data_IF_199596031443
#
_entry.id   IF_199596031443
#
_cell.length_a   1.000
_cell.length_b   1.000
_cell.length_c   1.000
_cell.angle_alpha   90.00
_cell.angle_beta   90.00
_cell.angle_gamma   90.00
#
_symmetry.space_group_name_H-M   'P 1'
#
loop_
_entity.id
_entity.type
_entity.pdbx_description
1 polymer ?
#
# COMPACT_ATOMS: atom_id res chain seq x y z
N UNK A 1 20.53 -4.29 -0.44
CA UNK A 1 19.25 -3.82 0.81
C UNK A 1 18.27 -5.41 0.24
N UNK A 2 17.42 -5.53 1.43
CA UNK A 2 16.24 -6.32 1.29
C UNK A 2 15.22 -5.33 0.62
N UNK A 3 13.88 -6.74 0.31
CA UNK A 3 13.24 -5.89 -0.01
C UNK A 3 12.09 -5.16 0.78
N UNK A 4 11.17 -4.37 0.11
CA UNK A 4 10.04 -3.41 0.83
C UNK A 4 8.51 -4.10 0.58
N UNK A 5 8.14 -4.80 1.11
CA UNK A 5 6.53 -4.40 1.49
C UNK A 5 6.07 -2.89 2.21
N UNK A 6 5.32 -2.28 0.91
CA UNK A 6 4.18 -0.99 0.91
C UNK A 6 2.74 -1.45 1.41
N UNK A 7 2.35 -2.04 1.19
CA UNK A 7 0.75 -2.30 1.54
C UNK A 7 0.54 -3.71 1.89
N UNK A 8 -0.19 -4.09 3.16
CA UNK A 8 -0.49 -4.96 3.39
C UNK A 8 -1.83 -4.79 4.70
N UNK A 9 -2.41 -5.67 5.14
CA UNK A 9 -3.40 -5.78 6.64
C UNK A 9 -2.68 -7.34 6.93
N UNK A 10 -1.86 -6.33 7.55
CA UNK A 10 -1.05 -7.74 8.77
C UNK A 10 -0.97 -7.56 9.91
N UNK A 11 -1.55 -6.21 10.49
CA UNK A 11 -1.96 -6.41 11.64
C UNK A 11 -3.02 -7.14 12.45
N UNK A 12 -2.93 -7.78 13.62
CA UNK A 12 -3.85 -8.72 14.18
C UNK A 12 -5.28 -7.99 14.87
N UNK A 13 -6.20 -8.66 14.00
CA UNK A 13 -7.66 -7.78 14.74
C UNK A 13 -7.54 -6.24 14.39
N UNK A 14 -6.94 -5.77 13.39
CA UNK A 14 -7.23 -3.97 13.67
C UNK A 14 -8.56 -4.33 12.22
N UNK A 15 -8.48 -4.57 10.85
CA UNK A 15 -9.47 -4.54 9.81
C UNK A 15 -9.66 -6.10 9.67
N UNK A 16 -10.15 -6.32 8.26
CA UNK A 16 -10.35 -7.15 7.90
C UNK A 16 -9.29 -7.89 7.11
N UNK A 17 -8.00 -8.02 7.36
CA UNK A 17 -6.60 -8.91 7.72
C UNK A 17 -6.59 -9.81 8.65
N UNK A 18 -6.98 -11.33 8.36
CA UNK A 18 -7.25 -12.49 9.42
C UNK A 18 -6.23 -12.49 10.01
N UNK A 19 -4.88 -12.58 10.07
CA UNK A 19 -3.68 -12.64 10.82
C UNK A 19 -3.40 -13.19 12.30
N UNK A 20 -4.03 -13.95 12.45
CA UNK A 20 -4.12 -14.42 14.02
C UNK A 20 -2.82 -13.99 14.89
N UNK A 21 -2.74 -13.48 15.96
CA UNK A 21 -1.57 -12.94 16.27
C UNK A 21 -0.65 -14.41 17.23
N UNK A 22 -0.86 -15.74 16.63
CA UNK A 22 -0.27 -16.44 17.02
C UNK A 22 0.27 -16.79 15.66
N UNK A 23 0.20 -16.76 14.35
CA UNK A 23 0.54 -16.72 13.18
C UNK A 23 1.22 -15.08 12.97
N UNK A 24 1.22 -14.44 13.24
CA UNK A 24 1.78 -13.17 12.98
C UNK A 24 3.45 -13.27 13.14
N UNK A 25 4.12 -14.08 13.70
CA UNK A 25 5.68 -13.98 13.37
C UNK A 25 5.66 -15.56 12.36
N UNK A 26 5.12 -16.28 12.30
CA UNK A 26 4.83 -17.12 10.57
C UNK A 26 4.52 -16.62 9.51
N UNK A 27 3.90 -15.58 9.50
CA UNK A 27 3.84 -14.58 8.05
C UNK A 27 5.13 -13.94 8.01
N UNK A 28 5.63 -13.28 9.77
CA UNK A 28 6.94 -12.48 9.43
C UNK A 28 8.05 -12.94 9.17
N UNK A 29 7.68 -14.59 9.77
CA UNK A 29 9.20 -15.32 8.43
C UNK A 29 9.22 -15.90 7.41
N UNK A 30 7.76 -15.68 7.03
CA UNK A 30 7.94 -15.87 5.00
C UNK A 30 8.25 -14.76 4.32
N UNK A 31 8.31 -13.56 4.76
CA UNK A 31 8.48 -12.75 4.36
C UNK A 31 10.13 -12.29 4.82
N UNK A 32 10.69 -12.71 5.71
CA UNK A 32 12.19 -12.98 5.94
C UNK A 32 12.79 -13.68 4.88
N UNK A 33 12.32 -14.64 4.65
CA UNK A 33 12.37 -16.11 4.09
C UNK A 33 12.68 -15.65 2.49
N UNK A 34 11.23 -14.86 1.93
CA UNK A 34 10.96 -13.95 0.62
C UNK A 34 12.16 -12.96 0.22
N UNK A 35 12.99 -12.42 1.71
CA UNK A 35 14.00 -11.45 1.25
C UNK A 35 13.49 -10.43 1.70
N UNK A 36 12.18 -9.91 2.56
CA UNK A 36 12.01 -8.46 3.01
C UNK A 36 12.58 -8.33 4.35
N UNK A 37 13.16 -6.97 4.33
CA UNK A 37 13.62 -6.53 5.28
C UNK A 37 12.55 -5.13 6.00
N UNK A 38 11.85 -4.91 4.96
CA UNK A 38 10.97 -3.84 5.44
C UNK A 38 9.74 -3.88 5.28
N UNK A 39 9.10 -3.63 5.81
CA UNK A 39 7.31 -3.85 5.88
C UNK A 39 6.49 -2.78 6.42
N UNK A 40 5.72 -2.09 5.30
CA UNK A 40 4.76 -0.89 5.90
C UNK A 40 3.34 -1.91 6.41
N UNK A 41 2.88 -1.38 7.14
CA UNK A 41 1.68 -2.19 7.66
C UNK A 41 0.82 -0.81 7.80
N UNK A 42 -0.53 -0.90 6.42
CA UNK A 42 -1.41 0.33 6.28
C UNK A 42 -3.04 -0.04 6.12
N UNK A 43 -3.54 -0.76 7.43
CA UNK A 43 -4.91 -0.55 7.91
C UNK A 43 -5.81 0.23 7.43
N UNK A 44 -7.26 -0.52 6.99
CA UNK A 44 -7.89 0.94 6.08
C UNK A 44 -8.43 1.75 7.18
N UNK A 45 -8.47 2.83 6.83
CA UNK A 45 -8.88 3.84 7.48
C UNK A 45 -10.45 4.62 6.61
N UNK A 46 -11.25 4.43 7.24
CA UNK A 46 -12.46 5.55 6.76
C UNK A 46 -13.13 4.77 5.78
N UNK A 47 -12.81 3.22 5.42
CA UNK A 47 -13.26 2.64 4.60
C UNK A 47 -14.50 2.25 4.51
N UNK A 48 -15.53 2.13 3.89
CA UNK A 48 -17.33 1.92 4.30
C UNK A 48 -17.55 0.46 4.46
N UNK A 49 -16.59 -0.45 3.85
CA UNK A 49 -16.75 -1.65 3.83
C UNK A 49 -16.26 -2.36 4.79
N UNK A 50 -14.99 -2.09 5.27
CA UNK A 50 -14.24 -2.19 6.54
C UNK A 50 -14.61 -1.37 8.03
N UNK A 51 -14.68 -2.48 8.84
CA UNK A 51 -14.47 -2.32 10.47
C UNK A 51 -13.24 -2.20 10.93
N UNK A 52 -12.77 -0.99 10.81
CA UNK A 52 -11.42 -0.78 11.49
C UNK A 52 -11.32 -0.09 12.78
N UNK A 53 -10.76 -1.24 13.81
CA UNK A 53 -10.82 -0.91 15.28
C UNK A 53 -9.07 0.03 15.75
N UNK A 54 -9.35 1.76 15.21
CA UNK A 54 -8.53 2.48 15.67
C UNK A 54 -7.72 2.91 16.89
N UNK A 55 -8.77 2.55 17.75
CA UNK A 55 -8.58 2.30 19.25
C UNK A 55 -7.30 1.28 19.70
N UNK A 56 -7.09 0.37 18.85
CA UNK A 56 -6.17 -0.62 19.06
C UNK A 56 -5.11 -0.80 18.27
N UNK A 57 -4.98 0.40 17.30
CA UNK A 57 -4.07 0.25 16.42
C UNK A 57 -2.70 0.80 16.34
N UNK A 58 -2.39 1.55 17.68
CA UNK A 58 -1.10 1.89 18.10
C UNK A 58 -0.79 0.94 18.98
N UNK A 59 -1.21 0.32 20.03
CA UNK A 59 -0.99 -1.09 21.02
C UNK A 59 -0.35 -1.69 20.02
N UNK A 60 -1.42 -2.54 19.41
CA UNK A 60 -0.75 -3.44 17.96
C UNK A 60 -0.04 -3.33 17.30
N UNK A 61 0.56 -2.28 16.65
CA UNK A 61 1.68 -1.97 15.90
C UNK A 61 2.91 -2.18 16.97
N UNK A 62 2.65 -1.32 18.22
CA UNK A 62 4.32 -1.22 19.22
C UNK A 62 4.17 -2.81 19.50
N UNK A 63 3.04 -3.60 19.58
CA UNK A 63 3.45 -5.09 19.77
C UNK A 63 3.66 -6.20 18.38
N UNK A 64 3.54 -5.81 17.15
CA UNK A 64 3.75 -6.06 15.76
C UNK A 64 5.39 -5.91 15.30
N UNK A 65 5.75 -4.33 15.50
CA UNK A 65 7.23 -3.95 15.50
C UNK A 65 8.00 -4.51 16.54
N UNK A 66 8.20 -5.22 17.66
CA UNK A 66 8.59 -5.84 18.42
C UNK A 66 8.76 -7.27 18.10
N UNK A 67 7.62 -7.97 17.24
CA UNK A 67 7.58 -9.36 17.00
C UNK A 67 8.50 -9.60 15.79
N UNK A 68 8.24 -8.41 14.69
CA UNK A 68 8.86 -8.39 13.56
C UNK A 68 10.45 -7.85 13.52
N UNK A 69 10.80 -7.48 14.56
CA UNK A 69 12.31 -6.87 15.02
C UNK A 69 12.66 -8.37 15.23
N UNK A 70 12.20 -9.88 15.77
CA UNK A 70 12.52 -10.94 16.57
C UNK A 70 12.96 -11.61 15.05
N UNK A 71 12.56 -11.32 13.78
CA UNK A 71 12.51 -11.64 12.80
C UNK A 71 13.23 -10.68 11.81
N UNK A 72 14.68 -9.86 12.16
CA UNK A 72 15.24 -8.87 11.49
C UNK A 72 14.46 -8.34 10.66
N UNK A 73 13.15 -7.96 10.66
CA UNK A 73 11.93 -6.76 9.75
C UNK A 73 12.04 -5.47 10.39
N UNK A 74 12.25 -4.32 9.96
CA UNK A 74 12.18 -3.24 10.08
C UNK A 74 10.42 -2.66 9.47
N UNK A 75 9.46 -2.18 10.49
CA UNK A 75 8.47 -1.71 10.28
C UNK A 75 8.09 -0.61 10.36
N UNK A 76 7.22 0.19 9.55
CA UNK A 76 6.49 1.31 9.95
C UNK A 76 5.16 1.34 9.78
N UNK A 77 4.38 2.22 10.58
CA UNK A 77 2.75 2.43 10.00
C UNK A 77 2.76 3.35 9.32
N UNK A 78 1.68 2.88 8.34
CA UNK A 78 0.72 4.05 7.85
C UNK A 78 -0.27 3.39 7.46
N UNK A 79 -1.33 4.13 7.16
CA UNK A 79 -2.94 3.77 6.68
C UNK A 79 -3.16 3.89 5.10
N UNK A 80 -3.91 2.94 4.88
CA UNK A 80 -4.70 3.11 3.41
C UNK A 80 -6.06 3.55 3.47
N UNK A 81 -6.03 4.80 3.37
CA UNK A 81 -6.59 6.00 3.39
C UNK A 81 -8.41 5.92 2.32
N UNK A 82 -9.31 5.70 2.82
CA UNK A 82 -10.39 6.10 1.99
C UNK A 82 -10.77 7.14 1.84
N UNK A 83 -10.33 7.86 0.45
CA UNK A 83 -11.16 9.04 0.12
C UNK A 83 -11.94 9.21 -0.15
N UNK A 84 -13.31 10.08 0.10
CA UNK A 84 -14.71 10.05 -0.79
C UNK A 84 -15.05 11.76 -0.48
N UNK A 85 -15.72 12.35 0.23
CA UNK A 85 -16.33 13.22 0.54
C UNK A 85 -15.80 14.32 1.85
N UNK A 86 -14.88 13.38 2.34
CA UNK A 86 -14.36 14.30 3.73
C UNK A 86 -13.59 16.06 3.20
N UNK A 87 -14.22 16.23 4.36
CA UNK A 87 -13.38 17.71 4.29
C UNK A 87 -12.17 17.95 4.69
N UNK A 88 -11.83 17.19 5.59
CA UNK A 88 -10.87 16.75 6.42
C UNK A 88 -9.99 15.38 6.33
N UNK A 89 -8.51 15.19 5.39
CA UNK A 89 -8.06 14.14 5.64
C UNK A 89 -7.47 13.72 6.82
N UNK A 90 -7.84 12.40 7.94
CA UNK A 90 -6.74 11.98 8.59
C UNK A 90 -5.97 10.74 8.28
N UNK A 91 -4.83 11.14 7.46
CA UNK A 91 -4.42 9.91 7.59
C UNK A 91 -2.68 9.40 8.89
N UNK A 92 -2.55 8.59 8.78
CA UNK A 92 -1.27 7.80 9.25
C UNK A 92 -0.63 7.71 8.10
N UNK A 93 0.77 8.77 7.98
CA UNK A 93 1.35 9.12 7.28
C UNK A 93 2.73 7.85 7.69
N UNK A 94 3.16 6.91 6.23
CA UNK A 94 4.54 6.26 6.27
C UNK A 94 5.69 7.18 6.04
N UNK A 95 6.49 6.86 7.05
CA UNK A 95 7.38 7.70 8.12
C UNK A 95 7.53 9.12 7.27
N UNK A 96 6.41 9.70 8.07
CA UNK A 96 5.96 11.67 7.83
C UNK A 96 6.13 11.99 6.45
N UNK A 97 6.19 11.01 5.49
CA UNK A 97 6.20 11.34 4.39
C UNK A 97 5.24 10.80 3.05
N UNK A 98 4.86 9.59 3.23
CA UNK A 98 3.87 8.99 2.07
C UNK A 98 2.83 8.98 2.67
N UNK A 99 1.59 9.11 1.72
CA UNK A 99 -0.36 8.59 2.18
C UNK A 99 -0.39 7.36 1.14
N UNK A 100 -0.83 6.60 1.48
CA UNK A 100 -1.28 5.44 0.83
C UNK A 100 -3.01 5.86 0.56
N UNK A 101 -3.22 5.98 -0.34
CA UNK A 101 -4.94 6.56 -0.61
C UNK A 101 -5.84 5.53 -1.79
N UNK A 102 -6.64 4.78 -1.16
CA UNK A 102 -7.53 4.25 -2.05
C UNK A 102 -9.21 5.17 -2.33
N UNK A 103 -9.91 4.67 -3.06
CA UNK A 103 -11.17 5.28 -3.97
C UNK A 103 -12.17 4.25 -4.57
N UNK A 104 -13.38 4.74 -4.65
CA UNK A 104 -14.11 4.18 -4.93
C UNK A 104 -13.97 3.51 -6.29
N UNK A 105 -14.62 2.07 -6.52
CA UNK A 105 -13.59 1.66 -7.52
C UNK A 105 -14.67 1.87 -9.32
N UNK A 106 -15.90 1.89 -8.99
CA UNK A 106 -16.81 2.24 -9.96
C UNK A 106 -16.68 3.84 -10.34
N UNK A 107 -16.31 4.63 -9.52
CA UNK A 107 -16.41 6.16 -9.64
C UNK A 107 -15.87 6.93 -8.99
N UNK A 108 -14.46 8.07 -9.77
CA UNK A 108 -13.92 8.71 -8.99
C UNK A 108 -14.55 9.56 -7.26
N UNK A 109 -14.16 9.73 -6.91
CA UNK A 109 -14.71 11.14 -5.96
C UNK A 109 -14.25 12.64 -6.20
N UNK A 110 -15.76 12.78 -6.39
CA UNK A 110 -16.20 14.26 -7.08
C UNK A 110 -14.76 15.66 -6.58
N UNK A 111 -14.22 15.62 -5.72
CA UNK A 111 -13.04 16.55 -5.07
C UNK A 111 -12.04 15.20 -5.31
N UNK A 112 -11.52 14.69 -6.01
CA UNK A 112 -10.71 13.58 -6.24
C UNK A 112 -8.86 14.85 -6.03
N UNK A 113 -8.78 15.45 -7.56
CA UNK A 113 -7.37 16.62 -7.31
C UNK A 113 -7.69 17.53 -5.47
N UNK A 114 -8.17 18.05 -5.93
CA UNK A 114 -8.76 19.04 -4.66
C UNK A 114 -7.86 17.81 -3.11
N UNK A 115 -8.44 16.79 -3.30
CA UNK A 115 -8.26 15.88 -1.98
C UNK A 115 -6.56 15.44 -2.25
N UNK A 116 -5.72 15.17 -3.44
CA UNK A 116 -4.66 15.07 -3.64
C UNK A 116 -3.92 16.27 -3.25
N UNK A 117 -4.30 17.15 -3.63
CA UNK A 117 -3.65 18.40 -3.44
C UNK A 117 -3.29 19.41 -2.50
N UNK A 118 -4.65 18.77 -1.29
CA UNK A 118 -4.05 19.04 0.36
C UNK A 118 -3.35 18.30 1.07
N UNK A 119 -3.07 17.07 0.25
CA UNK A 119 -1.90 15.94 0.84
C UNK A 119 -0.42 16.78 0.37
N UNK A 120 -0.40 17.04 -0.67
CA UNK A 120 0.55 17.85 -1.23
C UNK A 120 0.97 18.94 -0.82
N UNK A 121 0.31 19.91 -0.40
CA UNK A 121 0.41 21.39 0.12
C UNK A 121 1.19 21.06 1.70
N UNK A 122 0.72 19.92 2.13
CA UNK A 122 1.72 19.62 3.64
C UNK A 122 2.73 18.96 3.24
N UNK A 123 3.31 19.03 1.95
CA UNK A 123 4.22 18.11 1.45
C UNK A 123 4.82 16.63 1.85
N UNK A 124 3.09 16.23 1.70
CA UNK A 124 2.65 14.57 1.59
C UNK A 124 3.08 13.99 0.56
N UNK A 125 3.33 12.86 -0.11
CA UNK A 125 3.25 12.17 -1.48
C UNK A 125 2.46 11.31 -1.47
N UNK A 126 1.05 11.27 -2.12
CA UNK A 126 -0.48 10.47 -2.05
C UNK A 126 0.60 9.36 -3.03
N UNK A 127 0.41 8.12 -2.46
CA UNK A 127 0.45 6.79 -2.90
C UNK A 127 -1.08 6.29 -3.46
N UNK A 128 -1.22 6.49 -4.98
CA UNK A 128 -2.49 5.68 -5.17
C UNK A 128 -1.90 4.13 -5.52
N UNK A 129 -3.57 3.69 -4.25
CA UNK A 129 -3.55 2.21 -4.01
C UNK A 129 -4.04 1.41 -5.49
N UNK A 130 -3.48 0.07 -5.77
CA UNK A 130 -3.81 -0.59 -6.94
C UNK A 130 -4.85 -0.27 -7.89
N UNK A 131 -3.82 0.96 -8.33
CA UNK A 131 -4.26 1.91 -9.41
C UNK A 131 -5.03 0.57 -10.53
N UNK A 132 -4.62 -0.23 -10.81
CA UNK A 132 -5.54 -1.42 -11.94
C UNK A 132 -6.61 -1.57 -11.41
N UNK A 133 -7.14 -1.19 -10.48
CA UNK A 133 -8.77 -2.02 -10.03
C UNK A 133 -9.93 -0.42 -9.96
N UNK A 134 -9.08 0.45 -10.50
CA UNK A 134 -9.94 1.88 -10.66
C UNK A 134 -10.76 1.85 -12.12
N UNK A 135 -12.17 1.42 -12.41
CA UNK A 135 -12.50 1.30 -13.78
C UNK A 135 -12.83 2.36 -14.12
N UNK A 136 -12.79 3.46 -13.40
CA UNK A 136 -12.60 4.81 -14.32
C UNK A 136 -11.27 5.40 -14.92
N UNK A 137 -9.77 4.94 -14.54
CA UNK A 137 -8.91 5.35 -14.52
C UNK A 137 -8.34 4.57 -15.70
N UNK A 138 -7.20 4.80 -16.24
CA UNK A 138 -6.72 4.02 -17.45
C UNK A 138 -5.13 4.58 -17.91
N UNK A 139 -4.36 3.98 -18.56
CA UNK A 139 -3.05 5.09 -18.16
C UNK A 139 -2.81 6.23 -19.15
N UNK A 140 -3.40 6.35 -19.95
CA UNK A 140 -3.78 7.29 -20.72
C UNK A 140 -5.05 8.48 -20.88
N UNK A 141 -5.46 8.13 -19.21
CA UNK A 141 -6.62 9.37 -19.28
C UNK A 141 -5.92 10.54 -18.61
N UNK A 142 -6.67 11.22 -18.83
CA UNK A 142 -5.87 12.96 -18.64
C UNK A 142 -5.72 13.26 -16.98
N UNK A 143 -6.69 12.49 -16.24
CA UNK A 143 -6.82 12.35 -14.72
C UNK A 143 -5.70 12.03 -14.12
N UNK A 144 -5.27 10.90 -14.74
CA UNK A 144 -3.90 10.15 -14.23
C UNK A 144 -2.85 11.12 -14.37
N UNK A 145 -2.71 11.81 -15.76
CA UNK A 145 -1.10 12.88 -15.93
C UNK A 145 -1.53 14.09 -14.82
N UNK A 146 -2.94 13.86 -14.68
CA UNK A 146 -2.68 15.61 -13.48
C UNK A 146 -2.09 14.78 -12.16
N UNK A 147 -2.42 13.74 -11.56
CA UNK A 147 -2.70 12.88 -11.01
C UNK A 147 -0.48 12.96 -10.78
N UNK A 148 -0.44 12.20 -11.74
CA UNK A 148 1.23 12.28 -11.88
C UNK A 148 2.09 14.12 -11.71
N UNK A 149 1.56 14.59 -12.45
CA UNK A 149 1.68 15.70 -12.34
C UNK A 149 1.93 16.75 -11.07
N UNK A 150 1.29 16.32 -9.91
CA UNK A 150 1.22 16.74 -8.47
C UNK A 150 2.10 15.52 -7.77
N UNK A 151 2.76 14.82 -8.82
CA UNK A 151 3.89 14.14 -7.95
C UNK A 151 3.26 12.87 -7.16
N UNK A 152 2.28 12.23 -7.47
CA UNK A 152 1.56 10.95 -6.80
C UNK A 152 2.22 9.91 -7.40
N UNK A 153 2.52 9.06 -6.84
CA UNK A 153 3.05 7.64 -6.62
C UNK A 153 1.83 6.93 -7.13
N UNK A 154 2.19 5.49 -7.94
CA UNK A 154 1.23 4.58 -8.26
C UNK A 154 1.51 3.39 -7.52
N UNK A 155 0.48 2.58 -6.99
CA UNK A 155 0.63 1.39 -6.67
C UNK A 155 -0.11 0.37 -7.45
N UNK A 156 0.58 -0.92 -7.63
CA UNK A 156 -0.21 -2.31 -8.43
C UNK A 156 -0.10 -3.44 -7.23
N UNK A 157 -1.05 -4.22 -7.41
CA UNK A 157 -1.23 -5.23 -6.38
C UNK A 157 0.02 -6.54 -7.40
N UNK A 158 0.85 -7.33 -6.63
CA UNK A 158 0.74 -8.28 -7.56
C UNK A 158 0.52 -9.53 -7.77
N UNK A 159 -0.87 -9.78 -7.91
CA UNK A 159 -1.64 -10.42 -8.57
C UNK A 159 -2.56 -9.96 -9.68
N UNK A 160 -2.36 -8.42 -9.37
CA UNK A 160 -2.74 -7.76 -10.88
C UNK A 160 -1.24 -8.09 -12.19
N UNK A 161 -0.47 -7.97 -11.56
CA UNK A 161 1.13 -8.02 -12.28
C UNK A 161 0.80 -9.43 -12.78
N UNK A 162 0.78 -10.56 -12.16
CA UNK A 162 0.87 -12.10 -12.33
C UNK A 162 -0.55 -12.40 -13.34
N UNK A 163 -1.60 -11.35 -13.30
CA UNK A 163 -2.95 -11.84 -14.13
C UNK A 163 -2.75 -11.04 -15.75
N UNK A 164 -2.34 -10.19 -15.72
CA UNK A 164 -1.67 -8.97 -16.56
C UNK A 164 -2.86 -7.92 -16.46
N UNK A 165 -3.33 -7.77 -15.65
CA UNK A 165 -4.20 -6.62 -15.43
C UNK A 165 -3.47 -5.23 -15.09
N UNK A 166 -2.33 -5.39 -14.68
CA UNK A 166 -1.55 -4.42 -14.47
C UNK A 166 -0.43 -3.86 -15.61
N UNK A 167 -0.67 -4.87 -16.85
CA UNK A 167 0.70 -5.11 -18.06
C UNK A 167 0.20 -3.46 -18.22
N UNK A 168 -0.98 -2.65 -18.77
CA UNK A 168 -1.07 -1.25 -19.26
C UNK A 168 -0.79 -0.09 -18.64
N UNK A 169 -0.39 -0.43 -17.75
CA UNK A 169 0.23 0.72 -16.55
C UNK A 169 1.75 0.43 -16.11
N UNK A 170 2.05 -1.05 -16.40
CA UNK A 170 3.69 -1.87 -16.29
C UNK A 170 4.36 -1.10 -17.09
N UNK A 171 3.89 -1.63 -18.46
CA UNK A 171 4.70 -1.27 -19.68
C UNK A 171 4.94 0.16 -20.40
N UNK A 172 3.47 1.16 -19.50
CA UNK A 172 3.74 2.47 -20.26
C UNK A 172 5.02 3.19 -19.22
N UNK A 173 5.60 2.34 -18.39
CA UNK A 173 6.33 3.17 -16.69
C UNK A 173 5.62 3.46 -15.81
N UNK A 174 4.41 3.91 -15.88
CA UNK A 174 3.49 4.39 -14.43
C UNK A 174 3.83 3.79 -13.35
N UNK A 175 4.12 2.92 -13.04
CA UNK A 175 4.02 1.89 -11.90
C UNK A 175 5.22 2.54 -11.43
N UNK A 176 4.79 2.95 -9.94
CA UNK A 176 6.11 3.04 -8.98
C UNK A 176 6.77 2.13 -7.55
N UNK A 177 5.56 1.20 -7.54
CA UNK A 177 4.96 0.17 -5.98
C UNK A 177 4.89 -0.73 -6.79
N UNK A 178 4.93 -2.31 -6.50
CA UNK A 178 4.41 -3.40 -6.52
C UNK A 178 4.49 -3.43 -4.97
N UNK A 179 2.92 -3.85 -4.43
CA UNK A 179 2.81 -4.78 -2.87
C UNK A 179 1.83 -5.55 -3.56
N UNK A 180 1.76 -6.41 -1.89
CA UNK A 180 0.86 -7.37 -1.96
C UNK A 180 -1.24 -7.12 -1.44
N UNK A 181 -1.10 -5.82 -0.91
CA UNK A 181 -2.20 -5.75 -0.62
C UNK A 181 -2.84 -7.08 0.27
N UNK A 182 -1.26 -7.36 1.26
CA UNK A 182 -2.03 -9.27 1.97
C UNK A 182 -2.75 -9.06 3.22
N UNK A 183 -3.90 -10.23 3.10
CA UNK A 183 -5.15 -9.82 4.01
C UNK A 183 -4.71 -11.25 5.18
N UNK A 184 -3.28 -11.63 5.20
CA UNK A 184 -3.43 -13.33 5.13
C UNK A 184 -2.69 -14.49 4.88
N UNK A 185 -2.37 -14.20 3.57
CA UNK A 185 -1.98 -15.10 2.20
C UNK A 185 -1.01 -15.49 2.37
N UNK A 186 -0.40 -16.18 2.61
CA UNK A 186 0.79 -16.67 2.76
C UNK A 186 1.62 -17.27 2.02
N UNK A 187 1.01 -17.16 0.46
CA UNK A 187 1.97 -17.21 -0.63
C UNK A 187 1.69 -16.07 -1.18
N UNK A 188 1.99 -14.79 -1.00
CA UNK A 188 1.93 -13.58 -1.18
C UNK A 188 3.20 -13.01 -1.41
N UNK A 189 4.15 -13.55 -0.05
CA UNK A 189 5.39 -12.69 -0.30
C UNK A 189 6.57 -13.58 -0.97
N UNK A 190 6.27 -14.36 -1.54
CA UNK A 190 6.92 -14.81 -2.82
C UNK A 190 6.75 -14.86 -3.49
N UNK A 191 5.41 -14.48 -4.20
CA UNK A 191 5.25 -13.83 -5.27
C UNK A 191 5.13 -12.32 -5.54
N UNK A 192 4.96 -11.53 -4.51
CA UNK A 192 5.77 -10.45 -4.72
C UNK A 192 7.04 -10.26 -4.93
N UNK A 193 8.17 -11.09 -4.55
CA UNK A 193 9.54 -11.19 -4.61
C UNK A 193 9.41 -11.16 -6.24
N UNK A 194 9.33 -12.38 -6.61
CA UNK A 194 9.27 -12.67 -7.76
C UNK A 194 8.77 -11.39 -8.70
N UNK A 195 7.67 -11.12 -8.45
CA UNK A 195 6.39 -9.96 -9.00
C UNK A 195 7.89 -8.66 -9.26
N UNK A 196 8.43 -8.25 -8.10
CA UNK A 196 9.49 -7.04 -8.25
C UNK A 196 10.43 -7.75 -9.19
N UNK A 197 11.30 -8.91 -8.75
CA UNK A 197 12.34 -9.64 -9.83
C UNK A 197 11.77 -9.36 -11.10
N UNK A 198 10.65 -9.96 -11.65
CA UNK A 198 10.46 -9.68 -12.99
C UNK A 198 10.18 -8.01 -13.91
N UNK A 199 9.93 -6.90 -12.58
CA UNK A 199 9.94 -5.71 -12.78
C UNK A 199 11.31 -4.64 -12.09
N UNK A 200 12.58 -4.89 -12.78
CA UNK A 200 13.78 -4.44 -12.05
C UNK A 200 13.37 -2.96 -12.16
N UNK A 201 12.74 -2.02 -12.90
CA UNK A 201 13.07 -0.61 -12.73
C UNK A 201 11.67 0.13 -11.96
N UNK A 202 10.67 -1.05 -11.47
CA UNK A 202 9.65 -0.54 -10.23
C UNK A 202 10.69 -0.93 -9.46
N UNK A 203 11.36 -2.25 -8.99
CA UNK A 203 11.88 -2.43 -7.80
C UNK A 203 13.04 -1.21 -7.70
N UNK A 204 13.59 -1.07 -8.55
CA UNK A 204 14.78 0.25 -8.29
C UNK A 204 14.04 1.72 -7.82
N UNK A 205 12.61 1.89 -8.58
CA UNK A 205 12.35 2.41 -7.76
C UNK A 205 12.05 2.87 -6.28
N UNK A 206 11.28 1.24 -5.66
CA UNK A 206 10.73 0.73 -4.61
C UNK A 206 12.10 1.24 -3.61
N UNK A 207 13.61 0.91 -3.86
CA UNK A 207 14.51 0.99 -3.14
C UNK A 207 14.99 2.43 -2.65
N UNK A 208 14.44 3.43 -3.29
CA UNK A 208 14.54 4.65 -2.92
C UNK A 208 13.62 5.26 -2.09
N UNK A 209 12.92 4.19 -1.77
CA UNK A 209 11.14 4.37 -1.03
C UNK A 209 12.07 3.93 0.60
N UNK A 210 12.20 4.71 1.50
CA UNK A 210 12.04 4.61 3.25
C UNK A 210 14.10 3.95 3.26
#
# INVERSE_FOLDING_TARGET
MGLLEMHCHLLPSIDDGYVAKEDFLRMMGIYRESGFSTIVFTPHLYNPYVTTHIEQLRETYAWAEKAAATKGITTYLGSELYVNQQASLNALAINDRYVLVEFGLALPPKDLLLHLTWLTDRSLVPIIAHVERYLWLSPQAPLLTQMKNLGCLLQCNVEAVENGSAAAYLEAGLVDIIASDNHGDETLAPRLAQAIAAWPDVGSKMEQLL
#
